data_IF_307807546370
#
_entry.id   IF_307807546370
#
_cell.length_a   1.000
_cell.length_b   1.000
_cell.length_c   1.000
_cell.angle_alpha   90.00
_cell.angle_beta   90.00
_cell.angle_gamma   90.00
#
_symmetry.space_group_name_H-M   'P 1'
#
loop_
_entity.id
_entity.type
_entity.pdbx_description
1 polymer ?
#
# COMPACT_ATOMS: atom_id res chain seq x y z
N UNK A 1 4.10 6.12 -4.23
CA UNK A 1 4.04 6.80 -5.23
C UNK A 1 5.97 6.20 -5.45
N UNK A 2 6.05 5.16 -5.99
CA UNK A 2 7.54 5.50 -6.24
C UNK A 2 8.24 6.52 -6.85
N UNK A 3 9.64 7.16 -6.80
CA UNK A 3 10.63 7.69 -7.55
C UNK A 3 10.18 7.55 -8.83
N UNK A 4 9.98 8.80 -9.71
CA UNK A 4 9.41 8.66 -10.92
C UNK A 4 10.75 8.48 -12.00
N UNK A 5 11.92 8.79 -11.63
CA UNK A 5 13.31 8.86 -11.76
C UNK A 5 14.71 7.70 -12.53
N UNK A 6 13.64 6.24 -12.23
CA UNK A 6 14.32 5.25 -12.12
C UNK A 6 13.89 3.81 -13.31
N UNK A 7 12.68 4.35 -13.26
CA UNK A 7 12.17 3.00 -13.80
C UNK A 7 11.42 3.51 -15.24
N UNK A 8 11.30 2.61 -16.25
CA UNK A 8 10.62 3.15 -17.28
C UNK A 8 9.07 3.66 -17.87
N UNK A 9 8.31 2.78 -16.59
CA UNK A 9 6.83 2.65 -16.02
C UNK A 9 6.67 4.06 -15.26
N UNK A 10 7.59 5.03 -14.59
CA UNK A 10 7.80 5.57 -13.75
C UNK A 10 6.46 7.09 -14.24
N UNK A 11 5.75 7.33 -13.29
CA UNK A 11 4.70 7.93 -13.08
C UNK A 11 5.27 9.55 -13.60
N UNK A 12 5.05 10.37 -14.17
CA UNK A 12 5.70 11.97 -14.15
C UNK A 12 4.64 12.77 -13.28
N UNK A 13 5.38 13.19 -12.33
CA UNK A 13 4.68 14.40 -11.55
C UNK A 13 3.32 14.76 -12.62
N UNK A 14 3.91 15.50 -13.33
CA UNK A 14 2.96 16.41 -14.20
C UNK A 14 1.87 15.63 -15.16
N UNK A 15 1.51 14.25 -15.26
CA UNK A 15 0.73 13.22 -15.29
C UNK A 15 -0.36 12.85 -14.00
N UNK A 16 0.23 13.33 -12.61
CA UNK A 16 -0.71 13.08 -11.78
C UNK A 16 -1.44 13.61 -11.45
N UNK A 17 -2.85 12.77 -11.43
CA UNK A 17 -4.27 13.54 -11.47
C UNK A 17 -4.26 13.61 -9.94
N UNK A 18 -4.34 15.03 -9.38
CA UNK A 18 -4.28 16.04 -7.95
C UNK A 18 -5.52 15.48 -7.75
N UNK A 19 -7.18 15.25 -8.34
CA UNK A 19 -8.82 14.66 -7.98
C UNK A 19 -9.21 13.40 -7.48
N UNK A 20 -7.64 12.37 -7.99
CA UNK A 20 -8.29 11.41 -7.14
C UNK A 20 -8.06 10.79 -6.04
N UNK A 21 -7.17 11.80 -5.21
CA UNK A 21 -6.26 11.53 -3.65
C UNK A 21 -6.70 12.86 -3.05
N UNK A 22 -6.78 12.58 -1.61
CA UNK A 22 -7.06 13.86 -0.72
C UNK A 22 -5.64 13.94 -0.26
N UNK A 23 -4.76 12.97 -0.15
CA UNK A 23 -3.51 12.69 0.01
C UNK A 23 -2.66 12.07 -1.12
N UNK A 24 -1.51 12.21 -1.50
CA UNK A 24 -0.41 11.08 -2.07
C UNK A 24 0.92 11.50 -1.62
N UNK A 25 1.44 10.31 -1.27
CA UNK A 25 2.47 10.23 -0.42
C UNK A 25 3.97 9.46 -1.58
N UNK A 26 4.84 10.08 -1.72
CA UNK A 26 6.09 9.86 -2.49
C UNK A 26 6.80 8.46 -1.56
N UNK A 27 7.41 7.54 -2.25
CA UNK A 27 8.19 7.03 -1.41
C UNK A 27 9.05 6.11 -3.16
N UNK A 28 10.61 5.79 -2.40
CA UNK A 28 10.60 5.30 -1.04
C UNK A 28 12.07 6.32 -0.51
N UNK A 29 12.07 7.33 0.38
CA UNK A 29 12.94 7.75 0.93
C UNK A 29 13.77 6.70 1.70
N UNK A 30 14.93 6.98 2.62
CA UNK A 30 16.17 5.87 3.16
C UNK A 30 16.63 6.60 4.24
N UNK A 31 17.16 5.45 5.55
CA UNK A 31 17.63 6.17 6.31
C UNK A 31 19.20 5.96 6.16
N UNK A 32 19.69 7.21 5.95
CA UNK A 32 21.02 7.29 5.83
C UNK A 32 22.15 6.53 6.94
N UNK A 33 23.04 6.30 6.74
CA UNK A 33 23.88 5.59 6.94
C UNK A 33 24.64 6.77 8.61
N UNK A 34 24.30 7.97 8.43
CA UNK A 34 24.53 8.70 9.52
C UNK A 34 23.04 9.01 10.65
N UNK A 35 22.41 8.25 10.48
CA UNK A 35 21.16 8.29 10.75
C UNK A 35 19.97 9.48 10.40
N UNK A 36 20.55 10.32 9.20
CA UNK A 36 19.55 10.91 8.97
C UNK A 36 18.68 10.74 7.84
N UNK A 37 17.78 11.35 7.15
CA UNK A 37 16.69 10.76 6.24
C UNK A 37 17.72 11.40 4.92
N UNK A 38 17.91 10.40 4.14
CA UNK A 38 18.30 9.94 3.01
C UNK A 38 17.27 10.25 1.45
N UNK A 39 17.02 11.47 0.85
CA UNK A 39 16.30 11.49 -0.14
C UNK A 39 16.95 11.56 -1.49
N UNK A 40 17.98 10.58 -1.48
CA UNK A 40 18.14 9.97 -2.92
C UNK A 40 17.75 9.49 -3.79
N UNK A 41 17.28 7.78 -3.02
CA UNK A 41 16.74 7.39 -3.90
C UNK A 41 15.06 8.08 -4.29
N UNK A 42 14.28 8.76 -3.71
CA UNK A 42 13.15 9.58 -4.46
C UNK A 42 14.00 11.11 -5.30
N UNK A 43 15.01 11.20 -5.89
CA UNK A 43 15.43 12.50 -6.48
C UNK A 43 15.93 13.62 -5.59
N UNK A 44 16.30 13.34 -4.25
CA UNK A 44 16.60 14.19 -3.44
C UNK A 44 15.76 15.48 -3.35
N UNK A 45 16.36 16.94 -2.79
CA UNK A 45 15.26 17.82 -2.95
C UNK A 45 14.52 18.85 -4.30
N UNK A 46 15.17 18.15 -5.03
CA UNK A 46 14.38 18.64 -6.08
C UNK A 46 13.39 17.87 -6.65
N UNK A 47 13.18 16.55 -6.47
CA UNK A 47 11.86 16.11 -6.59
C UNK A 47 10.87 16.42 -5.52
N UNK A 48 11.44 16.59 -4.04
CA UNK A 48 10.16 17.28 -3.47
C UNK A 48 10.11 18.60 -3.91
N UNK A 49 10.38 19.90 -4.54
CA UNK A 49 10.23 20.89 -4.82
C UNK A 49 9.59 20.48 -6.36
N UNK A 50 9.30 19.72 -7.04
CA UNK A 50 8.61 19.37 -8.16
C UNK A 50 7.31 18.53 -7.39
N UNK A 51 7.23 17.61 -6.66
CA UNK A 51 6.06 17.13 -5.68
C UNK A 51 5.42 18.52 -5.21
N UNK A 52 5.58 19.34 -4.50
CA UNK A 52 5.21 20.28 -3.49
C UNK A 52 4.43 21.33 -5.14
N UNK A 53 4.63 21.62 -5.90
CA UNK A 53 3.87 22.03 -7.27
C UNK A 53 2.88 21.48 -7.30
N UNK A 54 2.53 20.23 -6.90
CA UNK A 54 1.06 19.55 -7.27
C UNK A 54 -0.04 20.52 -6.77
N UNK A 55 0.53 20.91 -5.49
CA UNK A 55 -0.78 21.73 -4.53
C UNK A 55 -0.99 23.05 -5.42
N UNK A 56 0.01 23.36 -6.87
CA UNK A 56 -0.98 24.87 -7.48
C UNK A 56 -2.03 23.90 -8.23
N UNK A 57 -2.44 22.91 -8.39
CA UNK A 57 -3.42 22.25 -8.98
C UNK A 57 -4.55 22.34 -8.29
N UNK A 58 -4.20 21.66 -7.21
CA UNK A 58 -5.09 21.37 -5.75
C UNK A 58 -4.93 21.98 -4.61
N UNK A 59 -4.97 23.27 -3.81
CA UNK A 59 -4.48 23.52 -2.62
C UNK A 59 -4.77 22.42 -1.27
N UNK A 60 -5.55 21.74 -1.51
CA UNK A 60 -6.05 21.48 -0.25
C UNK A 60 -5.55 19.91 -0.29
N UNK A 61 -4.81 19.14 -1.17
CA UNK A 61 -3.68 18.10 -1.49
C UNK A 61 -2.94 18.35 -0.16
N UNK A 62 -2.66 17.03 0.54
CA UNK A 62 -2.21 16.99 1.63
C UNK A 62 -0.62 16.15 0.80
N UNK A 63 0.54 16.00 0.77
CA UNK A 63 1.90 15.54 0.41
C UNK A 63 2.28 15.45 1.05
N UNK A 64 2.68 13.74 0.99
CA UNK A 64 3.62 13.44 2.49
C UNK A 64 4.84 12.32 1.23
N UNK A 65 5.94 12.34 2.61
CA UNK A 65 6.99 11.67 2.30
C UNK A 65 7.26 10.21 2.89
N UNK A 66 6.79 8.72 2.11
CA UNK A 66 6.96 7.92 2.91
C UNK A 66 9.12 7.43 2.92
N UNK A 67 9.53 7.10 3.99
CA UNK A 67 10.53 6.33 4.44
C UNK A 67 10.33 5.13 4.57
N UNK A 68 10.91 4.46 3.70
CA UNK A 68 12.03 2.90 3.91
C UNK A 68 10.76 1.94 2.66
N UNK A 69 9.91 1.35 2.50
CA UNK A 69 9.21 0.34 1.56
C UNK A 69 10.10 -1.38 1.98
N UNK A 70 9.45 -2.00 0.97
CA UNK A 70 10.16 -3.40 0.32
C UNK A 70 11.65 -2.89 0.41
N UNK A 71 12.41 -3.86 1.18
CA UNK A 71 14.17 -3.59 0.93
C UNK A 71 14.83 -2.87 1.17
N UNK A 72 13.89 -1.55 1.89
CA UNK A 72 14.45 -0.10 2.29
C UNK A 72 15.11 0.29 3.81
N UNK A 73 14.79 -0.77 4.44
CA UNK A 73 14.97 -0.78 6.03
C UNK A 73 16.05 -1.06 6.23
N UNK A 74 16.75 -0.96 5.73
CA UNK A 74 18.48 -0.86 5.81
C UNK A 74 18.72 0.24 6.97
N UNK A 75 19.31 0.33 8.49
CA UNK A 75 19.85 1.38 9.29
C UNK A 75 18.25 2.06 9.97
N UNK A 76 17.20 0.77 9.71
CA UNK A 76 16.41 1.35 10.38
C UNK A 76 15.98 0.83 12.33
N UNK A 77 16.81 -0.24 12.33
CA UNK A 77 17.10 -1.55 13.72
C UNK A 77 17.83 -0.22 14.69
N UNK A 78 18.87 0.06 13.50
CA UNK A 78 20.27 1.27 14.11
C UNK A 78 19.50 2.34 15.03
N UNK A 79 19.11 2.90 13.89
CA UNK A 79 18.37 4.52 13.80
C UNK A 79 17.72 4.23 15.27
N UNK A 80 16.77 3.19 15.27
CA UNK A 80 16.14 3.34 16.66
C UNK A 80 16.15 3.16 17.76
N UNK A 81 17.39 2.13 17.89
CA UNK A 81 17.71 1.90 19.41
C UNK A 81 18.42 2.89 20.19
N UNK A 82 18.48 4.15 19.77
CA UNK A 82 18.98 5.56 20.84
C UNK A 82 17.92 6.21 20.42
N UNK A 83 17.65 6.89 21.67
CA UNK A 83 17.48 8.50 21.55
C UNK A 83 17.49 9.21 20.27
N UNK A 84 19.08 9.31 20.35
CA UNK A 84 19.94 10.04 19.78
C UNK A 84 20.01 9.95 18.17
N UNK A 85 19.98 8.63 17.47
CA UNK A 85 19.74 8.26 16.54
C UNK A 85 18.31 8.57 15.97
N UNK A 86 16.95 8.57 16.83
CA UNK A 86 16.01 8.78 16.35
C UNK A 86 16.09 10.21 16.29
N UNK A 87 16.68 11.19 17.31
CA UNK A 87 16.62 12.88 17.17
C UNK A 87 17.27 13.06 16.21
N UNK A 88 18.32 12.46 15.47
CA UNK A 88 18.88 12.86 14.37
C UNK A 88 17.91 12.81 13.44
N UNK A 89 17.48 11.31 12.91
CA UNK A 89 16.19 11.40 11.89
C UNK A 89 15.28 12.23 12.06
N UNK A 90 14.35 12.41 13.22
CA UNK A 90 13.55 13.12 13.13
C UNK A 90 13.61 15.11 12.84
N UNK A 91 14.35 15.14 13.21
CA UNK A 91 14.95 16.45 13.40
C UNK A 91 15.29 16.97 11.92
N UNK A 92 16.69 16.08 11.08
CA UNK A 92 16.49 16.10 9.54
C UNK A 92 15.30 16.07 8.96
N UNK A 93 14.73 15.27 9.27
CA UNK A 93 12.83 14.57 8.51
C UNK A 93 12.21 16.03 8.58
N UNK A 94 11.91 15.99 9.90
CA UNK A 94 11.17 17.87 10.01
C UNK A 94 12.01 19.20 8.89
N UNK A 95 12.97 18.76 9.53
CA UNK A 95 13.44 19.88 8.17
C UNK A 95 13.25 19.96 7.20
N UNK A 96 13.51 18.92 6.54
CA UNK A 96 13.12 18.49 4.92
C UNK A 96 12.11 18.66 4.40
N UNK A 97 10.94 18.00 5.39
CA UNK A 97 9.30 18.82 4.69
C UNK A 97 9.06 19.94 5.15
N UNK A 98 9.20 20.88 6.26
CA UNK A 98 9.00 22.41 6.79
C UNK A 98 9.81 23.22 5.46
N UNK A 99 10.65 22.70 5.31
CA UNK A 99 11.73 23.70 3.99
C UNK A 99 10.82 23.52 2.69
N UNK A 100 10.57 22.55 2.30
CA UNK A 100 10.27 21.76 0.79
C UNK A 100 8.39 21.95 1.15
N UNK A 101 7.98 22.36 1.98
CA UNK A 101 6.58 22.75 1.64
C UNK A 101 5.60 21.09 2.13
N UNK A 102 5.94 20.41 2.38
CA UNK A 102 5.77 19.07 2.71
C UNK A 102 4.55 18.64 3.24
N UNK A 103 3.83 18.28 3.79
CA UNK A 103 2.59 18.25 4.65
C UNK A 103 2.82 17.02 5.89
N UNK A 104 3.22 16.02 5.40
CA UNK A 104 4.14 14.67 6.67
C UNK A 104 4.75 13.86 5.81
N UNK A 105 5.82 13.01 7.03
CA UNK A 105 5.91 12.10 7.23
C UNK A 105 5.39 10.71 7.37
N UNK A 106 5.46 9.93 6.26
CA UNK A 106 4.81 7.94 7.06
C UNK A 106 5.99 7.15 6.97
N UNK A 107 6.71 6.58 7.49
CA UNK A 107 6.98 5.56 8.61
C UNK A 107 6.62 3.65 7.80
N UNK A 108 7.57 3.72 6.96
CA UNK A 108 6.99 2.22 6.60
C UNK A 108 8.17 1.20 5.94
N UNK A 109 8.44 0.87 7.61
CA UNK A 109 9.78 -0.11 8.31
C UNK A 109 8.94 -1.62 7.77
N UNK A 110 9.51 -2.22 7.26
CA UNK A 110 8.87 -3.82 6.24
C UNK A 110 10.21 -4.59 7.11
N UNK A 111 10.47 -5.58 8.02
CA UNK A 111 9.32 -4.89 9.84
C UNK A 111 9.80 -4.86 10.74
N UNK A 112 9.70 -4.66 11.68
CA UNK A 112 10.11 -4.37 13.11
C UNK A 112 10.04 -5.75 13.68
N UNK A 113 11.17 -6.44 14.12
CA UNK A 113 11.10 -7.46 14.46
C UNK A 113 10.61 -7.41 16.45
N UNK A 114 10.36 -8.43 16.88
CA UNK A 114 10.00 -8.53 18.46
C UNK A 114 10.72 -7.44 19.29
N UNK A 115 12.18 -7.67 19.24
CA UNK A 115 13.19 -6.91 19.62
C UNK A 115 12.61 -5.38 19.94
N UNK A 116 12.11 -4.96 18.55
CA UNK A 116 12.43 -3.39 17.94
C UNK A 116 10.81 -2.68 18.17
N UNK A 117 10.30 -3.60 18.80
CA UNK A 117 8.84 -3.03 19.27
C UNK A 117 8.67 -1.77 19.98
N UNK A 118 9.16 -2.00 21.38
CA UNK A 118 9.61 -0.46 21.99
C UNK A 118 9.87 0.94 21.33
N UNK A 119 11.16 0.15 20.68
CA UNK A 119 11.69 1.46 19.53
C UNK A 119 11.20 2.14 18.67
N UNK A 120 9.88 1.21 18.25
CA UNK A 120 9.50 1.47 17.19
C UNK A 120 8.44 3.04 17.50
N UNK A 121 7.63 1.93 19.01
CA UNK A 121 6.69 2.90 19.16
C UNK A 121 7.46 4.43 19.85
N UNK A 122 8.95 4.23 20.38
CA UNK A 122 9.58 5.36 21.07
C UNK A 122 9.78 6.37 19.53
N UNK A 123 10.52 5.47 18.59
CA UNK A 123 10.42 6.70 17.45
C UNK A 123 8.75 7.59 16.97
N UNK A 124 7.59 6.87 16.86
CA UNK A 124 6.42 7.02 16.21
C UNK A 124 5.92 8.82 17.65
N UNK A 125 6.30 8.20 18.99
CA UNK A 125 6.15 8.89 19.72
C UNK A 125 6.92 10.18 19.94
N UNK A 126 8.33 10.34 20.09
CA UNK A 126 9.44 11.30 19.25
C UNK A 126 8.94 12.14 17.92
N UNK A 127 8.89 11.49 16.77
CA UNK A 127 8.39 12.10 15.77
C UNK A 127 6.74 12.97 16.21
N UNK A 128 5.98 12.31 16.50
CA UNK A 128 4.70 12.95 16.79
C UNK A 128 5.01 14.27 17.81
N UNK A 129 5.39 14.30 18.23
CA UNK A 129 6.13 15.49 19.64
C UNK A 129 6.84 16.92 18.40
N UNK A 130 7.58 16.03 17.68
CA UNK A 130 8.78 17.12 16.96
C UNK A 130 7.86 17.88 15.44
N UNK A 131 6.87 16.86 14.80
CA UNK A 131 5.69 17.10 13.61
C UNK A 131 5.09 18.00 14.26
N UNK A 132 4.35 17.90 15.34
CA UNK A 132 3.29 18.79 15.76
C UNK A 132 4.23 20.25 16.47
N UNK A 133 5.21 20.50 16.23
CA UNK A 133 5.95 21.53 17.75
C UNK A 133 5.65 22.64 17.12
N UNK A 134 5.14 22.76 15.66
CA UNK A 134 4.44 24.21 15.05
C UNK A 134 2.92 24.15 15.35
N UNK A 135 2.10 24.49 16.36
CA UNK A 135 0.72 24.67 15.84
C UNK A 135 -0.09 25.25 14.90
N UNK A 136 0.58 26.12 14.13
CA UNK A 136 -0.31 26.97 12.69
C UNK A 136 0.05 26.05 12.04
N UNK A 137 1.08 24.98 11.92
CA UNK A 137 1.73 24.27 10.15
C UNK A 137 2.41 22.87 10.77
N UNK A 138 1.08 22.19 11.66
CA UNK A 138 1.08 21.03 11.92
C UNK A 138 1.55 19.73 10.73
N UNK A 139 2.84 19.10 11.25
CA UNK A 139 3.17 17.84 9.46
C UNK A 139 2.12 16.48 10.06
N UNK A 140 1.61 15.59 9.60
CA UNK A 140 1.51 14.59 9.71
C UNK A 140 2.62 13.41 10.04
N UNK A 141 1.45 13.15 10.77
CA UNK A 141 2.84 11.47 10.57
C UNK A 141 1.51 9.98 10.42
N UNK A 142 2.12 9.36 9.82
CA UNK A 142 1.18 7.86 9.45
C UNK A 142 2.23 6.76 9.25
N UNK A 143 2.24 5.65 9.35
CA UNK A 143 3.12 4.44 9.12
C UNK A 143 2.57 3.59 8.20
N UNK A 144 3.10 2.59 7.23
CA UNK A 144 2.81 1.72 6.77
C UNK A 144 2.17 0.54 7.64
N UNK A 145 1.60 -0.48 7.77
CA UNK A 145 2.13 -1.61 8.65
C UNK A 145 1.64 -2.80 7.93
N UNK A 146 1.54 -3.99 8.72
CA UNK A 146 1.75 -5.34 7.80
C UNK A 146 0.16 -5.74 8.19
N UNK A 147 -0.53 -6.38 6.92
CA UNK A 147 -1.88 -7.10 6.95
C UNK A 147 -1.42 -8.73 7.80
N UNK A 148 -0.82 -9.41 7.50
CA UNK A 148 -0.68 -10.55 8.16
C UNK A 148 -0.41 -11.03 9.91
N UNK A 149 -1.20 -11.35 10.45
CA UNK A 149 -1.35 -11.65 11.43
C UNK A 149 0.04 -12.05 12.61
N UNK A 150 0.63 -12.92 11.78
CA UNK A 150 1.84 -13.16 12.38
C UNK A 150 3.02 -12.38 12.23
N UNK A 151 2.90 -11.07 11.23
CA UNK A 151 3.66 -9.69 11.37
C UNK A 151 3.51 -9.23 12.69
N UNK A 152 1.50 -9.04 12.77
CA UNK A 152 1.20 -7.79 13.59
C UNK A 152 1.25 -8.26 15.12
N UNK A 153 1.19 -9.72 15.21
CA UNK A 153 1.33 -10.02 17.27
C UNK A 153 2.93 -10.05 17.59
N UNK A 154 2.92 -9.28 18.49
CA UNK A 154 4.39 -9.19 19.66
C UNK A 154 5.44 -8.37 18.87
N UNK A 155 4.58 -8.10 17.34
CA UNK A 155 5.95 -6.93 16.92
C UNK A 155 5.21 -5.48 16.89
N UNK A 156 3.94 -4.89 16.99
CA UNK A 156 3.31 -3.57 16.67
C UNK A 156 2.22 -3.72 18.27
N UNK A 157 2.78 -2.66 19.47
CA UNK A 157 2.31 -2.09 20.26
C UNK A 157 1.15 -1.14 20.14
N UNK A 158 -0.51 -1.45 19.12
CA UNK A 158 -0.93 -0.69 18.52
C UNK A 158 -1.40 0.28 19.12
N UNK A 159 -2.55 0.13 20.67
CA UNK A 159 -2.28 1.16 21.47
C UNK A 159 -1.40 2.29 21.47
N UNK A 160 -0.44 2.17 21.46
CA UNK A 160 0.56 3.11 21.60
C UNK A 160 0.72 3.93 20.36
N UNK A 161 1.00 3.03 19.42
CA UNK A 161 1.02 3.49 18.03
C UNK A 161 0.11 4.21 17.58
N UNK A 162 -1.38 3.90 18.00
CA UNK A 162 -3.02 4.67 17.90
C UNK A 162 -2.47 6.47 18.87
N UNK A 163 -2.00 6.50 19.60
CA UNK A 163 -1.90 8.03 20.37
C UNK A 163 -0.67 8.55 19.62
N UNK A 164 0.26 8.20 18.52
CA UNK A 164 1.17 9.10 18.22
C UNK A 164 1.07 9.93 16.63
N UNK A 165 -0.24 8.35 16.10
CA UNK A 165 0.33 8.52 14.48
C UNK A 165 -1.53 9.31 14.15
N UNK A 166 -1.28 9.82 12.74
CA UNK A 166 -2.55 10.40 12.36
C UNK A 166 -3.56 9.40 11.83
N UNK A 167 -2.99 8.82 11.43
CA UNK A 167 -3.55 7.37 10.28
C UNK A 167 -2.65 6.09 10.21
N UNK A 168 -2.82 4.96 9.79
CA UNK A 168 -1.98 3.93 9.24
C UNK A 168 -2.45 3.16 8.00
N UNK A 169 -1.36 3.32 7.10
CA UNK A 169 -1.69 2.62 5.89
C UNK A 169 -1.15 0.89 6.13
N UNK A 170 -3.11 0.54 6.09
CA UNK A 170 -2.74 -1.22 6.12
C UNK A 170 -2.35 -1.66 5.03
N UNK A 171 -1.36 -2.18 4.71
CA UNK A 171 -1.03 -3.04 3.19
C UNK A 171 -1.60 -4.89 3.13
N UNK A 172 -2.82 -4.43 3.34
CA UNK A 172 -3.53 -4.94 2.60
C UNK A 172 -3.76 -5.87 0.98
N UNK A 173 -2.59 -6.15 1.18
CA UNK A 173 -2.11 -6.71 -0.33
C UNK A 173 -1.06 -7.47 -0.13
N UNK A 174 -0.17 -8.47 -1.23
CA UNK A 174 0.55 -9.34 -1.15
C UNK A 174 0.49 -10.50 0.04
N UNK A 175 -1.03 -10.86 0.31
CA UNK A 175 -0.96 -11.77 1.09
C UNK A 175 -0.59 -12.87 0.59
N UNK A 176 -0.81 -13.28 -0.45
CA UNK A 176 0.23 -14.38 -1.17
C UNK A 176 0.97 -14.60 -2.34
N UNK A 177 2.25 -14.79 -1.85
CA UNK A 177 3.42 -14.65 -2.74
C UNK A 177 3.65 -16.26 -3.58
N UNK A 178 4.34 -16.33 -4.08
CA UNK A 178 5.08 -17.66 -4.71
C UNK A 178 6.05 -17.90 -3.33
N UNK A 179 6.19 -19.25 -2.71
CA UNK A 179 6.93 -19.29 -1.50
C UNK A 179 6.92 -21.04 -2.44
N UNK A 180 8.46 -21.53 -2.38
CA UNK A 180 9.10 -22.87 -2.58
C UNK A 180 7.93 -24.07 -1.48
N UNK A 181 8.36 -23.45 -0.63
CA UNK A 181 7.29 -24.40 0.38
C UNK A 181 5.76 -24.00 0.59
N UNK A 182 5.45 -23.05 -0.09
CA UNK A 182 3.64 -23.08 -0.28
C UNK A 182 3.53 -22.44 -2.44
N UNK A 183 4.01 -23.67 -3.15
CA UNK A 183 4.23 -23.17 -4.10
C UNK A 183 2.67 -22.97 -4.79
N UNK A 184 1.40 -22.67 -4.01
CA UNK A 184 -0.01 -23.07 -4.77
C UNK A 184 -0.10 -21.23 -5.45
N UNK A 185 -0.66 -21.37 -6.56
CA UNK A 185 -1.21 -19.90 -6.76
C UNK A 185 -3.04 -19.37 -5.96
N UNK A 186 -2.86 -18.04 -5.26
CA UNK A 186 -3.81 -17.71 -4.67
C UNK A 186 -3.59 -16.16 -4.59
N UNK A 187 -4.71 -15.25 -4.09
CA UNK A 187 -5.38 -14.35 -3.87
C UNK A 187 -4.35 -12.88 -4.02
N UNK A 188 -3.47 -11.83 -4.57
CA UNK A 188 -2.79 -10.94 -4.09
C UNK A 188 -3.40 -10.19 -2.97
N UNK A 189 -5.10 -9.77 -3.00
CA UNK A 189 -5.95 -8.99 -1.52
C UNK A 189 -7.11 -9.34 -1.98
N UNK A 190 -7.21 -10.41 -1.14
CA UNK A 190 -8.60 -10.83 -1.34
C UNK A 190 -9.60 -10.29 -0.67
N UNK A 191 -10.81 -9.86 -0.69
CA UNK A 191 -11.57 -9.20 0.19
C UNK A 191 -11.94 -9.72 1.10
N UNK A 192 -12.85 -11.45 0.81
CA UNK A 192 -12.80 -12.29 1.94
C UNK A 192 -12.77 -13.47 1.89
N UNK A 193 -12.30 -14.26 2.80
CA UNK A 193 -11.89 -15.53 2.85
C UNK A 193 -12.65 -16.61 1.79
N UNK A 194 -11.97 -17.60 1.78
CA UNK A 194 -12.82 -18.63 1.23
C UNK A 194 -13.07 -19.81 1.73
N UNK A 195 -14.18 -20.44 1.71
CA UNK A 195 -14.55 -21.60 2.34
C UNK A 195 -13.64 -22.91 2.28
N UNK A 196 -13.26 -23.29 3.47
CA UNK A 196 -12.22 -24.39 3.40
C UNK A 196 -10.80 -24.29 3.69
N UNK A 197 -10.23 -22.97 3.49
CA UNK A 197 -9.55 -22.74 3.86
C UNK A 197 -8.69 -22.73 5.04
N UNK A 198 -7.32 -23.41 4.91
CA UNK A 198 -6.57 -23.67 6.22
C UNK A 198 -7.15 -22.38 7.44
N UNK A 199 -6.92 -22.10 8.54
CA UNK A 199 -7.43 -21.40 9.65
C UNK A 199 -6.49 -20.00 9.43
N UNK A 200 -4.98 -20.18 9.21
CA UNK A 200 -4.17 -19.58 9.09
C UNK A 200 -4.18 -19.17 8.03
N UNK A 201 -4.09 -19.41 7.03
CA UNK A 201 -4.16 -18.74 5.70
C UNK A 201 -5.91 -18.11 5.26
N UNK A 202 -6.85 -18.29 6.03
CA UNK A 202 -8.36 -17.59 6.11
C UNK A 202 -8.16 -16.55 6.73
N UNK A 203 -6.80 -15.54 7.34
CA UNK A 203 -6.81 -14.25 7.93
C UNK A 203 -5.80 -13.83 6.65
N UNK A 204 -5.96 -14.36 6.01
CA UNK A 204 -5.28 -13.39 4.93
C UNK A 204 -5.72 -12.52 3.40
N UNK A 205 -6.65 -12.21 4.16
CA UNK A 205 -7.96 -11.26 3.65
C UNK A 205 -8.33 -9.59 3.53
N UNK A 206 -8.31 -9.12 3.20
CA UNK A 206 -8.37 -7.42 3.46
C UNK A 206 -9.34 -7.34 4.79
N UNK A 207 -10.65 -7.95 5.05
CA UNK A 207 -11.34 -7.80 6.01
C UNK A 207 -11.16 -8.55 7.26
N UNK A 208 -10.29 -9.18 7.50
CA UNK A 208 -9.95 -9.75 8.08
C UNK A 208 -8.63 -9.05 9.09
N UNK A 209 -7.99 -8.59 8.03
CA UNK A 209 -6.70 -7.84 8.57
C UNK A 209 -6.97 -6.76 9.04
N UNK A 210 -8.06 -5.78 7.99
CA UNK A 210 -8.37 -4.46 8.94
C UNK A 210 -9.07 -4.86 10.38
N UNK A 211 -10.06 -5.77 10.31
CA UNK A 211 -10.51 -5.96 11.71
C UNK A 211 -9.80 -6.43 12.71
N UNK A 212 -8.81 -7.48 12.41
CA UNK A 212 -7.89 -7.80 13.82
C UNK A 212 -6.86 -6.31 14.31
N UNK A 213 -6.99 -5.27 13.23
CA UNK A 213 -5.71 -4.02 13.56
C UNK A 213 -7.21 -3.36 14.29
N UNK A 214 -8.18 -3.23 14.11
CA UNK A 214 -9.08 -2.43 15.32
C UNK A 214 -9.70 -2.97 16.46
N UNK A 215 -9.59 -4.69 16.08
CA UNK A 215 -9.68 -5.29 17.51
C UNK A 215 -8.41 -5.29 18.53
N UNK A 216 -7.49 -4.96 17.98
CA UNK A 216 -6.22 -4.67 18.64
C UNK A 216 -6.15 -3.07 19.18
N UNK A 217 -6.71 -2.57 19.21
CA UNK A 217 -6.59 -1.30 19.50
C UNK A 217 -6.64 0.17 18.45
N UNK A 218 -6.36 -0.39 17.50
CA UNK A 218 -6.34 1.31 16.67
C UNK A 218 -7.57 0.97 15.92
N UNK A 219 -7.87 2.65 16.30
CA UNK A 219 -9.42 3.30 15.92
C UNK A 219 -9.24 3.24 14.26
N UNK A 220 -10.91 2.78 13.90
CA UNK A 220 -11.30 2.67 12.77
C UNK A 220 -10.95 3.68 11.71
N UNK A 221 -11.40 4.55 12.36
CA UNK A 221 -10.99 6.27 11.87
C UNK A 221 -9.53 6.43 11.58
N UNK A 222 -9.01 5.63 11.84
CA UNK A 222 -7.18 5.96 11.58
C UNK A 222 -6.92 4.73 10.49
N UNK A 223 -7.80 3.78 9.97
CA UNK A 223 -7.32 2.41 9.58
C UNK A 223 -7.53 2.86 8.06
N UNK A 224 -6.64 3.50 7.00
CA UNK A 224 -6.43 3.59 5.36
C UNK A 224 -6.17 2.26 5.11
N UNK A 225 -7.37 1.32 4.45
CA UNK A 225 -7.25 0.15 4.29
C UNK A 225 -6.89 -0.05 2.89
N UNK A 226 -5.31 -0.69 2.45
CA UNK A 226 -4.66 -1.08 1.61
C UNK A 226 -5.44 -1.87 0.08
N UNK A 227 -5.80 -1.11 -0.87
CA UNK A 227 -6.18 -1.41 -2.01
C UNK A 227 -4.57 -1.63 -3.18
N UNK A 228 -4.29 -2.58 -3.62
CA UNK A 228 -3.40 -2.63 -5.31
C UNK A 228 -4.10 -2.46 -6.17
N UNK A 229 -2.86 -1.90 -6.92
CA UNK A 229 -3.32 -1.68 -8.61
C UNK A 229 -2.81 -2.25 -9.36
N UNK A 230 -1.84 -3.40 -8.83
CA UNK A 230 -1.52 -4.35 -9.33
C UNK A 230 -1.61 -5.80 -9.39
N UNK A 231 -1.09 -6.74 -10.20
CA UNK A 231 -1.08 -8.16 -9.86
C UNK A 231 0.01 -8.84 -9.56
N UNK A 232 -0.49 -10.01 -8.89
CA UNK A 232 1.04 -10.79 -8.75
C UNK A 232 0.79 -11.58 -10.04
N UNK A 233 1.86 -12.39 -10.42
CA UNK A 233 1.79 -13.59 -11.17
C UNK A 233 2.60 -15.21 -11.15
N UNK A 234 2.35 -15.88 -11.37
CA UNK A 234 2.76 -17.42 -10.89
C UNK A 234 3.38 -18.11 -12.36
N UNK A 235 3.72 -19.32 -12.08
CA UNK A 235 3.95 -20.42 -13.42
C UNK A 235 3.54 -21.49 -13.00
N UNK A 236 2.20 -21.84 -13.95
CA UNK A 236 1.51 -22.99 -13.08
C UNK A 236 2.17 -24.23 -13.95
N UNK A 237 2.46 -25.52 -12.82
CA UNK A 237 3.04 -26.40 -12.97
C UNK A 237 2.07 -27.59 -14.26
N UNK A 238 0.89 -27.24 -14.23
CA UNK A 238 -0.15 -28.07 -15.36
C UNK A 238 -1.27 -26.71 -15.79
N UNK A 239 -0.82 -26.58 -16.81
CA UNK A 239 -1.81 -26.00 -17.99
C UNK A 239 -3.15 -26.09 -17.90
N UNK A 240 -3.50 -26.90 -17.46
CA UNK A 240 -5.45 -27.82 -17.55
C UNK A 240 -5.75 -27.25 -16.09
N UNK A 241 -4.58 -27.15 -15.04
CA UNK A 241 -5.35 -26.89 -13.47
C UNK A 241 -4.94 -25.47 -13.44
N UNK A 242 -5.61 -24.64 -13.42
CA UNK A 242 -5.56 -23.01 -13.17
C UNK A 242 -6.44 -22.65 -12.34
N UNK A 243 -7.29 -23.35 -11.67
CA UNK A 243 -7.83 -23.07 -10.01
C UNK A 243 -7.33 -22.43 -9.26
N UNK A 244 -7.83 -21.67 -8.60
CA UNK A 244 -7.13 -21.03 -7.21
C UNK A 244 -6.65 -22.15 -6.35
N UNK A 245 -5.58 -22.26 -5.61
CA UNK A 245 -4.89 -23.14 -5.01
C UNK A 245 -3.88 -24.63 -5.94
N UNK A 246 -4.35 -24.25 -7.34
CA UNK A 246 -3.28 -25.23 -8.36
C UNK A 246 -1.92 -24.59 -8.22
N UNK A 247 -1.03 -25.61 -8.20
CA UNK A 247 0.31 -26.42 -7.83
C UNK A 247 1.05 -25.13 -8.75
N UNK A 248 2.36 -24.23 -8.59
CA UNK A 248 2.51 -23.50 -9.47
C UNK A 248 4.57 -23.92 -9.03
N UNK A 249 5.21 -23.50 -10.13
CA UNK A 249 6.22 -23.80 -10.14
C UNK A 249 7.51 -22.44 -9.94
N UNK A 250 6.94 -21.56 -9.78
CA UNK A 250 7.47 -19.93 -9.41
C UNK A 250 6.67 -19.45 -9.59
N UNK A 251 7.95 -17.90 -9.71
CA UNK A 251 6.62 -16.44 -9.88
C UNK A 251 6.85 -16.57 -11.57
N UNK A 252 6.09 -15.78 -12.07
CA UNK A 252 5.31 -15.48 -12.93
C UNK A 252 7.12 -15.00 -14.12
N UNK A 253 6.56 -14.50 -15.14
CA UNK A 253 7.73 -14.18 -16.03
C UNK A 253 8.08 -12.27 -15.90
N UNK A 254 7.44 -11.81 -15.27
CA UNK A 254 7.75 -10.30 -14.92
C UNK A 254 8.71 -10.08 -13.80
N UNK A 255 9.74 -10.41 -13.74
CA UNK A 255 10.78 -10.08 -12.49
C UNK A 255 10.44 -10.77 -11.44
N UNK A 256 9.94 -10.42 -10.42
CA UNK A 256 9.17 -10.90 -9.06
C UNK A 256 8.03 -11.44 -9.19
N UNK A 257 7.35 -11.30 -10.19
CA UNK A 257 6.06 -11.31 -10.61
C UNK A 257 4.68 -10.44 -10.11
N UNK A 258 5.30 -9.47 -10.21
CA UNK A 258 4.50 -7.99 -10.37
C UNK A 258 3.97 -8.16 -11.88
N UNK A 259 2.59 -7.15 -12.09
CA UNK A 259 2.04 -7.14 -13.40
C UNK A 259 1.33 -6.07 -12.94
N UNK A 260 2.00 -4.40 -13.51
CA UNK A 260 0.90 -3.55 -13.72
C UNK A 260 -0.38 -3.81 -13.92
N UNK A 261 -1.85 -2.86 -14.04
CA UNK A 261 -2.68 -2.65 -14.17
C UNK A 261 -2.81 -3.08 -15.98
N UNK A 262 -1.78 -2.00 -16.38
CA UNK A 262 -1.54 -1.86 -17.90
C UNK A 262 -1.22 -3.36 -18.63
N UNK A 263 -0.54 -3.79 -17.84
CA UNK A 263 -0.09 -5.59 -18.74
C UNK A 263 -1.20 -6.65 -18.21
N UNK A 264 -1.89 -6.20 -16.98
CA UNK A 264 -3.25 -6.63 -17.07
C UNK A 264 -4.00 -7.45 -18.43
N UNK A 265 -4.31 -5.69 -18.69
CA UNK A 265 -5.46 -5.47 -19.88
C UNK A 265 -4.85 -5.75 -21.04
N UNK A 266 -3.17 -5.79 -21.04
CA UNK A 266 -2.55 -6.59 -22.02
C UNK A 266 -2.43 -7.68 -22.65
N UNK A 267 -2.51 -8.79 -21.55
CA UNK A 267 -2.72 -9.94 -21.29
C UNK A 267 -4.52 -10.70 -21.93
N UNK A 268 -5.41 -9.51 -21.26
CA UNK A 268 -6.77 -9.68 -21.68
C UNK A 268 -7.09 -9.58 -23.18
N UNK A 269 -6.66 -8.48 -23.71
CA UNK A 269 -6.61 -8.23 -24.85
C UNK A 269 -6.10 -9.07 -26.05
N UNK A 270 -4.33 -10.02 -25.36
CA UNK A 270 -3.95 -10.94 -26.07
C UNK A 270 -5.39 -11.89 -26.43
N UNK A 271 -6.35 -12.38 -25.38
CA UNK A 271 -6.78 -13.55 -25.11
C UNK A 271 -6.40 -14.64 -23.59
N UNK A 272 -5.79 -13.98 -22.69
CA UNK A 272 -5.75 -14.35 -21.36
C UNK A 272 -7.39 -14.37 -20.90
N UNK A 273 -7.64 -15.63 -20.21
CA UNK A 273 -8.83 -15.82 -19.53
C UNK A 273 -9.09 -15.11 -18.34
N UNK A 274 -10.18 -14.60 -18.51
CA UNK A 274 -10.08 -13.85 -17.26
C UNK A 274 -11.60 -14.70 -16.44
N UNK A 275 -11.40 -14.93 -15.25
CA UNK A 275 -12.12 -15.31 -14.03
C UNK A 275 -12.08 -15.39 -12.98
N UNK A 276 -13.23 -14.95 -12.25
CA UNK A 276 -13.64 -14.14 -10.76
C UNK A 276 -14.52 -15.65 -9.77
N UNK A 277 -13.33 -15.24 -8.57
CA UNK A 277 -13.68 -15.87 -7.64
C UNK A 277 -14.74 -14.84 -6.71
N UNK A 278 -15.88 -15.22 -7.02
CA UNK A 278 -16.86 -14.93 -6.29
C UNK A 278 -16.99 -15.01 -4.11
N UNK A 279 -16.45 -15.91 -3.86
CA UNK A 279 -15.96 -15.72 -2.51
C UNK A 279 -14.79 -14.69 -1.88
N UNK A 280 -13.76 -14.50 -2.72
CA UNK A 280 -12.95 -13.66 -2.40
C UNK A 280 -12.94 -12.46 -3.46
N UNK A 281 -14.46 -12.00 -3.74
CA UNK A 281 -14.53 -11.04 -4.81
C UNK A 281 -14.10 -10.51 -5.67
N UNK A 282 -12.93 -11.00 -6.24
CA UNK A 282 -11.43 -10.63 -6.97
C UNK A 282 -11.06 -11.49 -8.26
N UNK A 283 -11.11 -10.91 -9.55
CA UNK A 283 -10.51 -11.39 -10.62
C UNK A 283 -9.31 -12.08 -10.15
N UNK A 284 -9.19 -13.44 -11.20
CA UNK A 284 -7.48 -13.50 -11.70
C UNK A 284 -7.57 -13.74 -13.27
N UNK A 285 -6.34 -14.45 -14.02
CA UNK A 285 -6.56 -14.56 -15.20
C UNK A 285 -5.66 -15.65 -15.30
N UNK A 286 -5.92 -16.63 -16.78
CA UNK A 286 -4.16 -17.21 -17.01
C UNK A 286 -4.39 -17.55 -18.36
N UNK A 287 -3.23 -17.84 -18.75
CA UNK A 287 -3.14 -18.23 -20.27
C UNK A 287 -2.21 -19.28 -20.31
N UNK A 288 -1.81 -20.42 -20.83
CA UNK A 288 -1.42 -21.68 -20.90
C UNK A 288 -0.61 -21.65 -19.46
N UNK A 289 0.37 -21.68 -19.35
CA UNK A 289 1.12 -21.84 -17.74
C UNK A 289 1.01 -20.13 -16.78
N UNK A 290 0.89 -19.28 -17.60
CA UNK A 290 0.18 -17.88 -17.00
C UNK A 290 -0.63 -18.19 -16.03
N UNK A 291 -0.28 -17.58 -14.53
CA UNK A 291 -1.68 -17.23 -13.76
C UNK A 291 -1.14 -15.85 -12.73
N UNK A 292 -2.28 -15.01 -13.27
CA UNK A 292 -2.38 -13.48 -12.35
C UNK A 292 -3.52 -13.34 -11.79
N UNK A 293 -2.95 -13.17 -10.21
CA UNK A 293 -3.86 -12.52 -9.46
C UNK A 293 -4.04 -11.39 -9.34
N UNK A 294 -4.76 -10.19 -9.71
CA UNK A 294 -5.02 -8.76 -9.84
C UNK A 294 -6.46 -8.41 -9.02
N UNK A 295 -6.73 -7.14 -9.51
CA UNK A 295 -8.40 -6.15 -8.78
C UNK A 295 -8.29 -5.37 -10.32
N UNK A 296 -9.62 -5.56 -10.32
CA UNK A 296 -10.07 -4.53 -11.41
C UNK A 296 -11.64 -3.36 -11.00
N UNK A 297 -11.92 -2.69 -12.11
CA UNK A 297 -12.76 -1.90 -11.60
C UNK A 297 -14.07 -2.69 -10.28
N UNK A 298 -14.50 -3.73 -10.88
CA UNK A 298 -15.51 -4.06 -10.06
C UNK A 298 -14.89 -4.38 -8.76
N UNK A 299 -13.82 -5.51 -8.59
CA UNK A 299 -13.41 -5.48 -7.29
C UNK A 299 -12.73 -4.29 -6.52
N UNK A 300 -12.11 -3.14 -6.83
CA UNK A 300 -12.01 -2.27 -6.27
C UNK A 300 -12.87 -1.62 -5.72
N UNK A 301 -13.89 -1.42 -6.73
CA UNK A 301 -15.36 -1.05 -5.84
C UNK A 301 -15.66 -1.27 -5.10
N UNK A 302 -15.85 -2.99 -4.48
CA UNK A 302 -16.34 -3.48 -3.73
C UNK A 302 -15.16 -3.08 -2.65
N UNK A 303 -14.44 -3.07 -3.05
CA UNK A 303 -13.52 -3.07 -0.94
C UNK A 303 -13.70 -1.99 -1.24
N UNK A 304 -13.83 -0.69 -1.71
CA UNK A 304 -13.96 0.18 -1.33
C UNK A 304 -15.50 0.89 -0.82
N UNK A 305 -16.25 0.30 -0.93
CA UNK A 305 -17.89 -0.10 -0.31
C UNK A 305 -17.59 -0.85 1.09
N UNK A 306 -16.98 -1.54 0.79
CA UNK A 306 -16.83 -2.37 2.31
C UNK A 306 -15.80 -1.64 3.37
N UNK A 307 -15.21 -0.83 2.82
CA UNK A 307 -14.36 -0.07 3.79
C UNK A 307 -15.00 0.98 4.44
N UNK A 308 -15.88 1.77 3.65
CA UNK A 308 -16.41 2.74 3.91
C UNK A 308 -17.64 2.25 4.68
N UNK A 309 -18.78 1.14 4.68
CA UNK A 309 -19.73 0.80 5.54
C UNK A 309 -19.45 0.01 6.92
N UNK A 310 -18.17 -0.28 6.83
CA UNK A 310 -17.48 -0.58 8.26
C UNK A 310 -16.85 0.22 9.13
N UNK A 311 -17.18 1.72 8.56
CA UNK A 311 -16.21 3.01 9.22
C UNK A 311 -14.57 3.27 9.42
N UNK A 312 -14.30 2.77 8.28
CA UNK A 312 -12.88 2.67 8.48
C UNK A 312 -12.30 4.24 8.01
N UNK A 313 -11.25 4.73 8.10
CA UNK A 313 -10.51 5.87 8.08
C UNK A 313 -10.79 6.42 6.31
N UNK A 314 -10.47 5.60 5.66
CA UNK A 314 -10.73 5.21 4.16
C UNK A 314 -9.90 4.32 3.24
N UNK A 315 -9.38 4.65 2.26
CA UNK A 315 -8.52 3.64 1.25
C UNK A 315 -7.39 4.20 1.17
N UNK A 316 -5.98 3.61 1.25
CA UNK A 316 -4.82 3.78 0.31
C UNK A 316 -4.62 2.75 -0.56
N UNK A 317 -3.74 2.94 -1.66
CA UNK A 317 -4.12 2.51 -2.72
C UNK A 317 -2.09 2.70 -2.62
N UNK A 318 -2.03 1.44 -3.39
CA UNK A 318 -0.08 0.90 -3.74
C UNK A 318 0.05 0.23 -5.41
N UNK A 319 0.00 1.18 -5.90
CA UNK A 319 0.38 2.58 -5.95
C UNK A 319 -0.45 3.30 -7.73
N UNK A 320 -0.62 4.92 -7.87
CA UNK A 320 -0.69 5.44 -8.99
C UNK A 320 0.07 5.18 -10.08
N UNK A 321 1.03 4.83 -10.15
CA UNK A 321 2.02 4.35 -11.06
C UNK A 321 1.80 2.78 -11.81
N UNK A 322 1.48 2.22 -10.84
CA UNK A 322 0.66 0.99 -11.46
C UNK A 322 0.21 0.65 -12.04
N UNK A 323 -1.58 1.70 -11.52
CA UNK A 323 -2.54 1.70 -12.39
C UNK A 323 -2.17 1.90 -13.40
N UNK A 324 -3.54 1.96 -14.71
CA UNK A 324 -3.16 2.55 -16.08
C UNK A 324 -3.39 3.86 -16.31
N UNK A 325 -2.20 5.24 -15.81
CA UNK A 325 -2.12 5.97 -15.92
C UNK A 325 -1.62 6.43 -17.71
N UNK A 326 -1.20 5.71 -18.56
CA UNK A 326 -1.15 5.85 -20.20
C UNK A 326 -2.62 5.49 -20.66
N UNK A 327 -3.78 4.77 -20.43
CA UNK A 327 -4.71 4.69 -21.24
C UNK A 327 -4.44 3.82 -21.75
N UNK A 328 -3.70 2.42 -21.56
CA UNK A 328 -3.39 1.21 -22.60
C UNK A 328 -5.01 0.39 -22.14
N UNK A 329 -5.60 0.43 -21.45
CA UNK A 329 -6.70 -0.38 -21.08
C UNK A 329 -7.82 -0.04 -21.95
N UNK A 330 -7.86 1.65 -22.19
CA UNK A 330 -8.82 2.36 -22.96
C UNK A 330 -8.59 3.42 -23.33
N UNK A 331 -9.62 4.41 -23.06
CA UNK A 331 -9.41 5.80 -23.40
C UNK A 331 -9.52 6.70 -21.85
N UNK A 332 -9.48 5.74 -20.83
CA UNK A 332 -9.62 6.60 -19.49
C UNK A 332 -7.88 6.41 -18.93
N UNK A 333 -7.55 7.04 -18.02
CA UNK A 333 -6.47 7.33 -17.63
C UNK A 333 -6.35 6.29 -15.57
N UNK A 334 -6.22 6.07 -14.79
CA UNK A 334 -6.05 5.94 -13.76
C UNK A 334 -7.72 4.98 -13.38
N UNK A 335 -7.91 4.10 -14.12
CA UNK A 335 -8.93 3.61 -14.26
C UNK A 335 -9.73 2.84 -12.71
N UNK A 336 -8.83 2.51 -12.20
CA UNK A 336 -9.15 1.37 -10.83
C UNK A 336 -8.75 2.57 -9.58
N UNK A 337 -8.32 3.89 -9.52
CA UNK A 337 -7.84 4.92 -8.15
C UNK A 337 -9.63 5.50 -8.70
N UNK A 338 -9.92 6.05 -9.93
CA UNK A 338 -11.21 6.78 -10.22
C UNK A 338 -12.22 5.44 -9.80
N UNK A 339 -12.39 4.83 -10.33
CA UNK A 339 -13.45 3.58 -9.74
C UNK A 339 -12.99 3.40 -7.86
N UNK A 340 -12.26 3.58 -7.44
CA UNK A 340 -12.09 4.13 -5.71
C UNK A 340 -12.88 5.42 -5.52
N UNK A 341 -12.20 6.32 -6.02
CA UNK A 341 -12.87 7.94 -5.81
C UNK A 341 -14.32 8.36 -6.04
N UNK A 342 -14.96 7.13 -6.85
CA UNK A 342 -16.16 7.77 -7.13
C UNK A 342 -17.16 7.05 -6.12
N UNK A 343 -16.70 6.09 -5.48
CA UNK A 343 -17.31 5.54 -4.19
C UNK A 343 -17.51 6.28 -3.19
N UNK A 344 -16.64 6.87 -2.94
CA UNK A 344 -15.84 8.21 -2.02
C UNK A 344 -17.42 9.35 -1.81
N UNK A 345 -17.38 9.65 -3.62
CA UNK A 345 -18.42 10.72 -3.50
C UNK A 345 -20.09 10.39 -3.43
N UNK A 346 -20.34 9.44 -2.72
CA UNK A 346 -21.40 8.58 -2.63
C UNK A 346 -22.56 8.39 -3.95
N UNK A 347 -21.77 8.35 -4.95
CA UNK A 347 -22.67 8.53 -6.16
C UNK A 347 -23.01 6.91 -6.51
N UNK A 348 -21.97 5.89 -6.23
CA UNK A 348 -21.96 4.48 -5.91
C UNK A 348 -22.64 3.76 -4.88
N UNK A 349 -22.99 4.39 -3.56
CA UNK A 349 -23.94 3.33 -2.66
C UNK A 349 -25.72 2.98 -2.94
N UNK A 350 -25.93 3.55 -4.52
CA UNK A 350 -26.99 2.38 -4.34
C UNK A 350 -26.97 0.99 -5.03
N UNK A 351 -27.12 0.30 -3.71
CA UNK A 351 -27.60 -1.29 -4.07
C UNK A 351 -27.05 -2.37 -3.73
N UNK A 352 -26.05 -2.03 -3.02
CA UNK A 352 -24.74 -3.36 -2.51
C UNK A 352 -25.13 -3.44 -1.27
N UNK A 353 -26.01 -5.07 -0.62
CA UNK A 353 -25.61 -5.29 0.24
C UNK A 353 -24.89 -6.78 0.48
N UNK A 354 -23.35 -6.21 1.88
CA UNK A 354 -23.01 -7.23 1.93
C UNK A 354 -23.62 -8.28 3.12
N UNK A 355 -23.75 -9.42 2.41
CA UNK A 355 -24.26 -10.13 3.53
C UNK A 355 -23.34 -11.04 3.83
N UNK A 356 -23.09 -11.56 5.22
CA UNK A 356 -21.63 -11.77 5.80
C UNK A 356 -21.52 -13.55 5.90
#
# INVERSE_FOLDING_TARGET
>A
MESPMKSPDALPFAKVDVDLCSHIIMGFATVGNDYSVDLNPIGGYEALTFFAELRKKRPSLKLMVSVGGGGGDKNFKEMTSTESNRQRFINSTAWALRTNNIDGLDLDWEFPEVSDAANFVSLLEEASVELKREPLHPLLLSAAVPAPVTLVINRYHIPDISKSVDFVNLMTYDLHVYQWYLPFVDHNSPLFPRAGELPVLNMLNLASSANLWAELGMPRSKIMVGIPTYGLSWVLANPSNWKVGSLATGRGKHGDGFVSFADVCALLKAGAQREYDAESKVPYLHEEKLWVSYDDQESVTLKALWIMSNGYGGTMTFSLNADDWQGKCGNDTFPLQKAIANTSDGSSAQGFQFHP
#
